data_IF_389399071967
#
_entry.id   IF_389399071967
#
_cell.length_a   1.000
_cell.length_b   1.000
_cell.length_c   1.000
_cell.angle_alpha   90.00
_cell.angle_beta   90.00
_cell.angle_gamma   90.00
#
_symmetry.space_group_name_H-M   'P 1'
#
loop_
_entity.id
_entity.type
_entity.pdbx_description
1 polymer ?
#
# COMPACT_ATOMS: atom_id res chain seq x y z
N UNK A 1 -20.07 -1.97 40.72
CA UNK A 1 -20.82 -1.49 39.21
C UNK A 1 -19.80 -0.59 38.96
N UNK A 2 -18.38 -1.41 38.23
CA UNK A 2 -17.64 -0.06 37.85
C UNK A 2 -16.63 -0.80 36.89
N UNK A 3 -16.84 -1.81 35.88
CA UNK A 3 -16.23 -3.04 35.52
C UNK A 3 -16.42 -2.85 33.99
N UNK A 4 -17.78 -2.33 33.67
CA UNK A 4 -18.21 -1.97 32.04
C UNK A 4 -17.83 -0.97 31.46
N UNK A 5 -17.08 0.10 31.65
CA UNK A 5 -17.24 1.38 31.24
C UNK A 5 -15.52 1.22 30.00
N UNK A 6 -14.14 0.54 30.85
CA UNK A 6 -13.47 0.08 30.05
C UNK A 6 -13.31 -0.75 28.99
N UNK A 7 -14.05 -1.34 28.56
CA UNK A 7 -14.18 -2.70 27.52
C UNK A 7 -15.02 -1.89 26.28
N UNK A 8 -15.65 -0.82 25.92
CA UNK A 8 -16.32 -0.36 25.06
C UNK A 8 -15.25 0.82 24.41
N UNK A 9 -14.51 1.22 24.66
CA UNK A 9 -14.03 2.01 23.92
C UNK A 9 -12.76 1.39 23.25
N UNK A 10 -12.02 0.48 23.80
CA UNK A 10 -11.16 -0.47 23.01
C UNK A 10 -11.54 -1.08 21.97
N UNK A 11 -12.85 -1.06 21.59
CA UNK A 11 -13.36 -1.40 20.29
C UNK A 11 -13.61 -0.83 19.31
N UNK A 12 -12.85 0.76 19.13
CA UNK A 12 -13.08 1.79 18.39
C UNK A 12 -12.12 1.33 16.79
N UNK A 13 -12.22 0.78 16.28
CA UNK A 13 -12.29 0.74 15.20
C UNK A 13 -10.68 0.86 14.29
N UNK A 14 -9.60 -0.35 14.42
CA UNK A 14 -8.45 -0.50 13.48
C UNK A 14 -9.04 -0.22 11.87
N UNK A 15 -9.49 0.61 11.63
CA UNK A 15 -9.52 0.62 10.20
C UNK A 15 -8.53 1.29 9.84
N UNK A 16 -7.25 0.76 9.53
CA UNK A 16 -6.08 1.03 8.57
C UNK A 16 -6.47 1.11 7.37
N UNK A 17 -7.14 2.70 7.21
CA UNK A 17 -7.23 3.28 5.86
C UNK A 17 -5.93 3.62 5.53
N UNK A 18 -5.08 2.96 4.55
CA UNK A 18 -3.93 3.09 4.02
C UNK A 18 -3.18 4.81 3.99
N UNK A 19 -2.59 5.02 4.86
CA UNK A 19 -2.25 6.50 4.19
C UNK A 19 -1.61 6.87 3.02
N UNK A 20 -2.33 8.07 2.73
CA UNK A 20 -2.16 8.37 0.92
C UNK A 20 -0.91 8.80 0.97
N UNK A 21 0.05 8.67 -0.15
CA UNK A 21 1.07 8.54 -0.81
C UNK A 21 0.80 9.64 -1.96
N UNK A 22 2.39 10.29 -2.20
CA UNK A 22 3.01 10.90 -2.96
C UNK A 22 4.07 10.11 -3.68
N UNK A 23 5.12 9.48 -3.07
CA UNK A 23 6.15 8.51 -3.07
C UNK A 23 6.62 7.63 -1.99
N UNK A 24 7.29 6.73 -1.89
CA UNK A 24 7.82 5.76 -1.14
C UNK A 24 8.42 6.24 -0.07
N UNK A 25 8.82 7.92 -0.10
CA UNK A 25 9.32 8.60 1.36
C UNK A 25 8.43 8.65 2.40
N UNK A 26 6.75 8.88 1.20
CA UNK A 26 5.85 9.46 2.41
C UNK A 26 5.40 8.12 3.44
N UNK A 27 5.52 6.96 3.26
CA UNK A 27 5.40 5.91 3.89
C UNK A 27 6.34 5.35 4.55
N UNK A 28 6.04 4.33 5.71
CA UNK A 28 6.74 3.91 6.52
C UNK A 28 8.15 2.83 6.38
N UNK A 29 9.56 2.60 6.88
CA UNK A 29 10.15 1.36 6.60
C UNK A 29 9.24 0.25 6.37
N UNK A 30 9.84 -0.69 5.42
CA UNK A 30 8.83 -1.85 4.98
C UNK A 30 7.50 -1.59 4.50
N UNK A 31 7.14 -0.40 4.10
CA UNK A 31 6.03 -0.23 3.18
C UNK A 31 6.10 0.84 2.04
N UNK A 32 5.32 0.25 0.66
CA UNK A 32 5.86 1.26 -0.45
C UNK A 32 4.58 1.93 -1.52
N UNK A 33 4.73 2.85 -2.00
CA UNK A 33 3.35 3.91 -2.91
C UNK A 33 2.46 2.70 -3.77
N UNK A 34 1.36 2.41 -3.28
CA UNK A 34 0.76 1.69 -4.28
C UNK A 34 -0.50 2.65 -4.75
N UNK A 35 -0.72 2.31 -6.18
CA UNK A 35 -2.27 2.80 -6.99
C UNK A 35 -2.86 1.85 -7.13
N UNK A 36 -4.13 2.13 -6.58
CA UNK A 36 -5.06 0.56 -6.84
C UNK A 36 -5.55 0.46 -8.41
N UNK A 37 -6.59 -0.41 -8.92
CA UNK A 37 -7.20 -0.23 -10.32
C UNK A 37 -8.42 0.06 -10.38
N UNK A 38 -9.08 0.99 -9.19
CA UNK A 38 -9.97 1.36 -9.25
C UNK A 38 -10.01 3.20 -10.22
N UNK A 39 -11.14 3.54 -10.86
CA UNK A 39 -10.88 4.66 -11.35
C UNK A 39 -10.71 5.85 -10.31
N UNK A 40 -10.21 7.03 -10.50
CA UNK A 40 -9.97 8.18 -9.34
C UNK A 40 -9.42 7.19 -7.97
N UNK A 41 -8.73 6.04 -7.74
CA UNK A 41 -7.91 5.43 -6.97
C UNK A 41 -6.58 6.81 -6.64
N UNK A 42 -6.53 6.67 -4.63
CA UNK A 42 -5.73 7.78 -4.34
C UNK A 42 -4.93 7.04 -3.88
N UNK A 43 -3.25 6.63 -4.59
CA UNK A 43 -2.77 5.87 -4.64
C UNK A 43 -2.37 6.05 -2.22
N UNK A 44 -1.84 5.23 -1.93
CA UNK A 44 -1.65 4.64 -0.84
C UNK A 44 -0.47 3.48 -0.27
N UNK A 45 0.09 3.96 0.68
CA UNK A 45 1.16 3.23 1.50
C UNK A 45 0.86 1.85 1.99
N UNK A 46 1.22 0.59 1.57
CA UNK A 46 0.97 -0.76 1.42
C UNK A 46 2.16 -1.24 2.13
N UNK A 47 2.17 -2.33 2.73
CA UNK A 47 3.09 -3.51 3.37
C UNK A 47 4.07 -4.30 2.36
N UNK A 48 5.41 -4.17 2.40
CA UNK A 48 5.90 -4.99 1.29
C UNK A 48 5.18 -6.27 1.49
N UNK A 49 5.75 -6.89 0.36
CA UNK A 49 5.40 -8.65 0.48
C UNK A 49 6.11 -9.68 0.94
N UNK A 50 5.60 -10.23 2.20
CA UNK A 50 6.16 -11.21 2.81
C UNK A 50 5.83 -12.35 2.32
N UNK A 51 6.44 -13.39 2.79
CA UNK A 51 6.65 -15.30 2.36
C UNK A 51 5.18 -15.50 2.03
N UNK A 52 4.76 -15.75 0.49
CA UNK A 52 3.46 -16.28 0.13
C UNK A 52 2.33 -15.63 -0.23
N UNK A 53 2.56 -14.32 -0.04
CA UNK A 53 1.83 -12.87 -0.55
C UNK A 53 2.05 -12.63 -1.96
N UNK A 54 1.01 -12.29 -2.63
CA UNK A 54 0.70 -12.16 -3.73
C UNK A 54 1.66 -10.87 -4.14
N UNK A 55 2.05 -11.27 -5.65
CA UNK A 55 2.83 -10.21 -6.14
C UNK A 55 3.12 -10.18 -7.84
N UNK A 56 3.34 -9.24 -8.42
CA UNK A 56 3.19 -8.94 -10.00
C UNK A 56 4.66 -9.23 -9.99
N UNK A 57 5.26 -10.28 -10.58
CA UNK A 57 6.39 -10.42 -11.77
C UNK A 57 6.80 -9.13 -12.93
N UNK A 58 8.09 -8.97 -12.93
CA UNK A 58 8.66 -7.72 -13.49
C UNK A 58 7.66 -6.49 -13.15
N UNK A 59 7.60 -6.29 -11.76
CA UNK A 59 7.01 -5.20 -11.09
C UNK A 59 7.64 -4.19 -11.21
N UNK A 60 8.68 -2.88 -11.64
CA UNK A 60 8.91 -1.67 -11.87
C UNK A 60 8.18 -0.75 -11.08
N UNK A 61 8.94 0.03 -10.01
CA UNK A 61 8.30 1.09 -9.87
C UNK A 61 7.97 2.16 -11.11
N UNK A 62 7.03 3.43 -10.91
CA UNK A 62 6.80 4.25 -11.90
C UNK A 62 6.61 5.57 -11.94
N UNK A 63 6.76 6.77 -12.03
CA UNK A 63 6.93 7.97 -12.27
C UNK A 63 5.25 8.11 -12.97
N UNK A 64 4.42 8.63 -12.49
CA UNK A 64 2.43 9.01 -12.86
C UNK A 64 2.49 10.30 -12.26
N UNK A 65 1.50 11.27 -13.53
CA UNK A 65 0.77 12.20 -13.11
C UNK A 65 -0.78 11.52 -13.19
N UNK A 66 -1.50 11.68 -12.07
CA UNK A 66 -3.06 11.10 -12.33
C UNK A 66 -4.20 12.36 -12.32
N UNK A 67 -5.14 12.34 -12.99
CA UNK A 67 -5.93 12.74 -13.43
C UNK A 67 -7.47 12.97 -12.42
N UNK A 68 -7.23 13.85 -11.96
CA UNK A 68 -8.99 13.53 -10.97
C UNK A 68 -9.88 14.81 -11.67
N UNK A 69 -11.17 14.16 -10.93
CA UNK A 69 -12.16 15.14 -11.47
C UNK A 69 -11.72 17.01 -10.94
N UNK A 70 -12.26 17.82 -11.93
CA UNK A 70 -12.28 19.21 -11.10
C UNK A 70 -10.85 19.90 -11.68
N UNK A 71 -9.92 19.60 -12.66
CA UNK A 71 -8.71 19.52 -12.92
C UNK A 71 -7.93 19.55 -11.82
N UNK A 72 -7.69 18.16 -10.86
CA UNK A 72 -6.96 18.14 -10.19
C UNK A 72 -6.14 17.39 -10.39
N UNK A 73 -4.55 17.59 -10.67
CA UNK A 73 -3.56 16.87 -11.10
C UNK A 73 -2.78 16.36 -9.90
N UNK A 74 -2.15 15.20 -9.83
CA UNK A 74 -1.27 14.55 -8.77
C UNK A 74 -0.13 14.17 -9.26
N UNK A 75 1.07 14.25 -9.61
CA UNK A 75 2.68 14.05 -9.42
C UNK A 75 3.09 12.74 -8.36
N UNK A 76 3.19 11.96 -9.03
CA UNK A 76 3.63 10.29 -7.75
C UNK A 76 4.59 9.86 -8.65
N UNK A 77 5.71 10.15 -7.45
CA UNK A 77 7.17 9.39 -7.84
C UNK A 77 7.34 8.06 -7.41
N UNK A 78 7.79 7.05 -8.01
CA UNK A 78 8.46 5.83 -7.46
C UNK A 78 7.12 4.41 -7.70
N UNK A 79 6.21 4.22 -7.82
CA UNK A 79 4.54 4.13 -7.45
C UNK A 79 4.61 3.05 -8.00
N UNK A 80 3.95 1.69 -6.71
CA UNK A 80 3.67 0.47 -7.52
C UNK A 80 2.45 0.63 -7.84
N UNK A 81 1.89 -0.29 -8.92
CA UNK A 81 0.69 -0.76 -9.30
C UNK A 81 0.09 -1.92 -8.72
N UNK A 82 -1.18 -2.33 -7.93
CA UNK A 82 -1.79 -3.27 -7.11
C UNK A 82 -1.12 -3.79 -6.02
N UNK A 83 0.45 -3.68 -6.05
CA UNK A 83 0.72 -4.79 -5.14
C UNK A 83 2.25 -3.98 -4.74
N UNK A 84 2.45 -4.28 -3.59
CA UNK A 84 4.00 -3.64 -3.08
C UNK A 84 5.26 -4.55 -3.97
N UNK A 85 6.64 -4.33 -3.97
CA UNK A 85 7.09 -5.63 -4.05
C UNK A 85 7.48 -6.66 -3.14
N UNK A 86 7.84 -7.91 -3.54
CA UNK A 86 8.42 -8.55 -1.85
C UNK A 86 9.17 -8.12 -1.20
N UNK A 87 9.36 -8.47 0.19
CA UNK A 87 10.44 -7.47 0.93
C UNK A 87 11.53 -8.57 0.78
N UNK A 88 12.85 -7.76 0.84
CA UNK A 88 14.21 -8.05 0.30
C UNK A 88 14.33 -9.29 1.34
N UNK A 89 15.28 -10.56 1.53
CA UNK A 89 15.41 -11.19 -0.02
C UNK A 89 14.90 -12.00 -0.74
N UNK A 90 13.29 -11.83 -0.76
CA UNK A 90 12.25 -12.60 -1.37
C UNK A 90 11.78 -12.14 -2.49
N UNK A 91 11.43 -13.06 -3.92
CA UNK A 91 11.53 -12.96 -5.22
C UNK A 91 9.99 -13.42 -5.22
N UNK A 92 9.22 -12.16 -6.26
CA UNK A 92 8.19 -12.66 -7.02
C UNK A 92 8.41 -14.18 -8.04
N UNK A 93 7.71 -15.22 -7.47
CA UNK A 93 7.72 -16.17 -8.64
C UNK A 93 6.50 -16.80 -8.65
N UNK A 94 5.59 -17.09 -9.66
CA UNK A 94 4.29 -17.81 -10.01
C UNK A 94 3.57 -16.60 -9.18
N UNK A 95 3.09 -15.67 -9.35
CA UNK A 95 3.07 -14.44 -8.62
C UNK A 95 2.44 -14.59 -7.08
N UNK A 96 3.23 -14.81 -6.15
CA UNK A 96 3.98 -15.03 -4.99
C UNK A 96 5.64 -14.76 -4.52
N UNK A 97 5.05 -13.92 -3.25
CA UNK A 97 6.99 -14.17 -2.84
C UNK A 97 7.56 -15.10 -2.43
N UNK A 98 8.82 -15.63 -2.60
CA UNK A 98 9.48 -17.01 -2.35
C UNK A 98 10.67 -16.31 -1.88
N UNK A 99 11.54 -17.38 -0.99
CA UNK A 99 12.89 -17.78 -1.36
C UNK A 99 13.39 -17.77 -3.08
N UNK A 100 14.54 -16.80 -3.22
CA UNK A 100 14.65 -16.55 -4.60
C UNK A 100 16.23 -18.07 -4.61
#
# INVERSE_FOLDING_TARGET
MLCFTCVLFASIILISEGKECSSPKDCAPGECCVLGMERYAIPQCEALGKVSSFCREDAEPDDRTLFYPNFIFRYIEDMYTLFCPCEEPLVCRKNRCSKG
#
